data_IF_460860450924
#
_entry.id   IF_460860450924
#
_cell.length_a   1.000
_cell.length_b   1.000
_cell.length_c   1.000
_cell.angle_alpha   90.00
_cell.angle_beta   90.00
_cell.angle_gamma   90.00
#
_symmetry.space_group_name_H-M   'P 1'
#
loop_
_entity.id
_entity.type
_entity.pdbx_description
1 polymer ?
#
# COMPACT_ATOMS: atom_id res chain seq x y z
N UNK A 1 42.77 15.92 61.35
CA UNK A 1 42.06 15.40 60.42
C UNK A 1 42.57 14.50 59.76
N UNK A 2 41.86 13.09 60.05
CA UNK A 2 41.06 12.55 58.97
C UNK A 2 41.11 12.45 57.18
N UNK A 3 41.40 10.72 57.03
CA UNK A 3 42.09 10.29 55.79
C UNK A 3 41.15 10.66 54.55
N UNK A 4 41.34 10.15 53.30
CA UNK A 4 41.23 9.13 52.83
C UNK A 4 41.91 8.63 51.31
N UNK A 5 42.15 7.63 50.86
CA UNK A 5 42.38 6.98 49.89
C UNK A 5 40.80 7.04 48.77
N UNK A 6 41.14 6.83 47.22
CA UNK A 6 40.85 6.54 46.08
C UNK A 6 41.13 6.95 44.60
N UNK A 7 41.14 6.11 43.98
CA UNK A 7 41.45 5.84 42.74
C UNK A 7 41.28 6.09 41.56
N UNK A 8 42.53 5.66 40.44
CA UNK A 8 42.50 5.58 39.23
C UNK A 8 41.25 5.69 38.50
N UNK A 9 40.98 6.29 37.51
CA UNK A 9 39.42 5.86 36.87
C UNK A 9 39.70 5.85 34.84
N UNK A 10 40.06 5.29 34.75
CA UNK A 10 40.38 4.64 33.49
C UNK A 10 38.83 4.86 32.55
N UNK A 11 38.56 4.97 31.35
CA UNK A 11 37.01 5.37 31.05
C UNK A 11 36.76 4.28 30.42
N UNK A 12 35.68 3.53 31.00
CA UNK A 12 35.28 2.27 30.66
C UNK A 12 34.85 2.33 28.99
N UNK A 13 35.19 1.54 28.36
CA UNK A 13 34.45 1.03 27.05
C UNK A 13 33.24 0.89 27.10
N UNK A 14 32.34 1.96 26.35
CA UNK A 14 31.26 1.86 26.60
C UNK A 14 30.88 0.26 25.01
N UNK A 15 30.47 -0.87 25.94
CA UNK A 15 30.43 -2.12 24.74
C UNK A 15 29.21 -1.93 23.86
N UNK A 16 29.10 -1.37 22.18
CA UNK A 16 27.91 -1.13 21.43
C UNK A 16 27.48 -2.77 21.62
N UNK A 17 26.30 -3.10 22.21
CA UNK A 17 25.54 -3.84 21.76
C UNK A 17 24.65 -4.04 20.22
N UNK A 18 24.13 -4.78 19.74
CA UNK A 18 24.09 -4.90 18.17
C UNK A 18 22.91 -4.68 17.74
N UNK A 19 23.11 -3.38 17.26
CA UNK A 19 21.49 -3.13 16.49
C UNK A 19 20.91 -3.89 15.81
N UNK A 20 21.55 -5.12 15.09
CA UNK A 20 20.96 -5.79 14.49
C UNK A 20 19.86 -6.70 15.20
N UNK A 21 19.85 -7.35 16.42
CA UNK A 21 19.23 -8.19 17.13
C UNK A 21 17.60 -7.89 17.54
N UNK A 22 17.37 -6.74 17.36
CA UNK A 22 16.38 -5.84 17.56
C UNK A 22 15.08 -5.81 15.80
N UNK A 23 16.25 -5.69 14.86
CA UNK A 23 15.04 -5.65 13.41
C UNK A 23 15.03 -7.24 13.20
N UNK A 24 16.05 -8.20 13.19
CA UNK A 24 15.56 -9.68 13.33
C UNK A 24 14.66 -10.20 13.91
N UNK A 25 13.85 -9.66 15.52
CA UNK A 25 13.10 -10.16 16.35
C UNK A 25 11.55 -9.46 15.72
N UNK A 26 12.00 -8.04 15.33
CA UNK A 26 10.79 -7.45 14.71
C UNK A 26 9.94 -8.11 13.33
N UNK A 27 11.00 -8.15 12.00
CA UNK A 27 10.71 -9.15 10.97
C UNK A 27 10.13 -10.68 11.52
N UNK A 28 10.01 -11.25 12.61
CA UNK A 28 10.32 -12.17 12.75
C UNK A 28 8.43 -12.18 12.94
N UNK A 29 8.35 -11.28 13.78
CA UNK A 29 7.33 -10.84 14.74
C UNK A 29 6.17 -11.01 13.35
N UNK A 30 6.40 -9.48 12.75
CA UNK A 30 5.38 -9.49 11.56
C UNK A 30 5.21 -10.74 10.83
N UNK A 31 5.96 -11.59 10.74
CA UNK A 31 5.69 -12.86 9.61
C UNK A 31 4.73 -13.88 10.29
N UNK A 32 5.24 -13.62 11.35
CA UNK A 32 4.20 -14.39 12.54
C UNK A 32 2.74 -14.32 12.65
N UNK A 33 2.76 -12.82 13.01
CA UNK A 33 1.37 -12.02 12.41
C UNK A 33 0.91 -12.31 11.35
N UNK A 34 1.31 -12.22 9.81
CA UNK A 34 1.08 -12.14 8.25
C UNK A 34 0.63 -13.76 8.61
N UNK A 35 1.22 -14.70 8.80
CA UNK A 35 1.03 -15.88 8.75
C UNK A 35 -0.71 -16.31 9.39
N UNK A 36 -0.93 -15.70 11.01
CA UNK A 36 -2.61 -15.57 11.29
C UNK A 36 -3.32 -15.21 10.37
N UNK A 37 -2.65 -13.67 9.98
CA UNK A 37 -3.33 -12.77 9.02
C UNK A 37 -3.75 -13.79 7.92
N UNK A 38 -2.80 -14.11 7.01
CA UNK A 38 -3.39 -15.73 6.10
C UNK A 38 -4.14 -16.10 6.16
N UNK A 39 -4.80 -16.68 7.37
CA UNK A 39 -5.18 -17.49 7.86
C UNK A 39 -6.99 -16.71 7.68
N UNK A 40 -6.75 -15.94 8.47
CA UNK A 40 -8.10 -15.42 9.01
C UNK A 40 -8.15 -14.03 7.81
N UNK A 41 -8.07 -14.02 6.77
CA UNK A 41 -8.02 -12.61 5.77
C UNK A 41 -8.85 -13.17 4.77
N UNK A 42 -8.83 -15.21 4.44
CA UNK A 42 -10.31 -16.08 3.78
C UNK A 42 -11.57 -16.28 4.55
N UNK A 43 -11.84 -15.54 5.73
CA UNK A 43 -12.80 -15.82 6.58
C UNK A 43 -13.43 -14.90 6.82
N UNK A 44 -12.41 -13.52 6.51
CA UNK A 44 -13.57 -12.28 6.75
C UNK A 44 -13.27 -11.35 5.69
N UNK A 45 -12.56 -11.19 4.81
CA UNK A 45 -12.50 -10.35 3.49
C UNK A 45 -12.14 -10.92 1.96
N UNK A 46 -12.94 -11.09 1.17
CA UNK A 46 -12.40 -11.76 -0.36
C UNK A 46 -12.13 -10.40 -1.31
N UNK A 47 -10.99 -10.64 -1.73
CA UNK A 47 -10.41 -9.55 -3.21
C UNK A 47 -11.30 -10.30 -4.17
N UNK A 48 -11.71 -9.38 -4.88
CA UNK A 48 -12.10 -9.47 -6.43
C UNK A 48 -11.75 -8.03 -7.52
N UNK A 49 -11.95 -8.59 -8.68
CA UNK A 49 -11.46 -8.09 -9.87
C UNK A 49 -12.91 -7.02 -10.38
N UNK A 50 -13.07 -6.12 -10.36
CA UNK A 50 -14.65 -5.24 -10.84
C UNK A 50 -14.80 -5.39 -12.46
N UNK A 51 -14.82 -6.67 -13.25
CA UNK A 51 -15.26 -6.91 -13.88
C UNK A 51 -16.52 -6.22 -14.52
N UNK A 52 -17.40 -6.29 -14.36
CA UNK A 52 -19.13 -6.05 -14.25
C UNK A 52 -19.62 -4.55 -14.06
N UNK A 53 -20.34 -4.27 -14.43
CA UNK A 53 -21.40 -2.88 -14.08
C UNK A 53 -21.72 -2.42 -13.19
N UNK A 54 -22.18 -3.23 -11.94
CA UNK A 54 -22.29 -3.47 -10.46
C UNK A 54 -21.21 -3.00 -9.74
N UNK A 55 -20.25 -3.60 -9.87
CA UNK A 55 -19.31 -3.47 -9.26
C UNK A 55 -18.13 -2.68 -9.47
N UNK A 56 -17.95 -2.39 -10.54
CA UNK A 56 -17.46 -1.46 -10.80
C UNK A 56 -18.04 0.18 -10.40
N UNK A 57 -19.29 0.04 -10.44
CA UNK A 57 -20.15 1.21 -9.69
C UNK A 57 -20.01 1.53 -8.31
N UNK A 58 -19.97 0.14 -7.55
CA UNK A 58 -19.61 0.08 -6.14
C UNK A 58 -17.79 0.85 -5.80
N UNK A 59 -16.95 0.34 -6.79
CA UNK A 59 -16.03 0.79 -6.74
C UNK A 59 -15.75 2.47 -6.69
N UNK A 60 -16.35 3.32 -7.79
CA UNK A 60 -16.58 4.27 -8.23
C UNK A 60 -17.20 5.27 -7.43
N UNK A 61 -18.37 4.56 -6.25
CA UNK A 61 -19.42 5.65 -5.05
C UNK A 61 -18.50 4.74 -3.89
N UNK A 62 -18.14 4.04 -3.50
CA UNK A 62 -16.54 3.85 -2.56
C UNK A 62 -15.26 5.15 -3.05
N UNK A 63 -15.03 4.73 -3.57
CA UNK A 63 -13.91 6.18 -3.91
C UNK A 63 -14.61 8.13 -3.84
N UNK A 64 -15.71 7.69 -4.66
CA UNK A 64 -16.64 8.84 -4.14
C UNK A 64 -16.43 9.87 -2.70
N UNK A 65 -17.03 8.33 -1.70
CA UNK A 65 -16.97 8.49 -0.35
C UNK A 65 -15.44 8.58 0.17
N UNK A 66 -14.34 8.73 -0.53
CA UNK A 66 -13.30 8.85 -0.02
C UNK A 66 -12.64 9.70 -0.41
N UNK A 67 -12.55 9.63 -1.52
CA UNK A 67 -12.20 10.99 -2.28
C UNK A 67 -12.52 12.42 -2.12
N UNK A 68 -13.99 12.56 -2.45
CA UNK A 68 -14.88 13.29 -2.15
C UNK A 68 -15.52 13.80 -0.52
N UNK A 69 -16.23 13.05 -0.15
CA UNK A 69 -17.15 13.42 1.16
C UNK A 69 -15.78 13.31 2.58
N UNK A 70 -15.28 12.20 2.40
CA UNK A 70 -14.14 11.96 3.66
C UNK A 70 -12.60 12.96 3.79
N UNK A 71 -12.22 13.15 2.04
CA UNK A 71 -11.26 13.73 2.53
C UNK A 71 -10.81 15.07 1.32
N UNK A 72 -12.01 15.48 1.12
CA UNK A 72 -11.82 17.20 0.18
C UNK A 72 -11.27 16.77 -0.97
N UNK A 73 -10.57 15.54 -1.67
CA UNK A 73 -9.63 16.18 -2.25
C UNK A 73 -9.93 16.05 -3.99
N UNK A 74 -11.31 15.74 -3.82
CA UNK A 74 -11.46 15.39 -5.53
C UNK A 74 -13.36 16.90 -5.26
N UNK A 75 -14.04 17.08 -5.95
CA UNK A 75 -15.29 17.39 -5.96
C UNK A 75 -16.44 16.47 -5.80
N UNK A 76 -17.34 16.31 -4.62
CA UNK A 76 -18.95 15.63 -4.64
C UNK A 76 -19.54 16.20 -5.83
N UNK A 77 -19.93 15.00 -6.46
CA UNK A 77 -20.38 14.79 -7.98
C UNK A 77 -21.99 14.57 -7.36
N UNK A 78 -22.99 14.76 -7.85
CA UNK A 78 -24.55 14.54 -7.51
C UNK A 78 -24.69 13.35 -7.93
N UNK A 79 -23.59 12.49 -8.20
CA UNK A 79 -24.52 10.92 -9.28
C UNK A 79 -23.83 10.02 -8.36
N UNK A 80 -23.11 10.54 -6.83
CA UNK A 80 -21.92 9.92 -6.10
C UNK A 80 -20.92 9.17 -6.76
N UNK A 81 -20.53 9.28 -7.54
CA UNK A 81 -19.55 8.52 -8.62
C UNK A 81 -18.10 9.55 -9.14
N UNK A 82 -17.34 8.75 -8.28
CA UNK A 82 -15.99 8.88 -8.53
C UNK A 82 -15.36 8.53 -9.89
N UNK A 83 -15.07 9.25 -11.10
CA UNK A 83 -14.30 9.09 -12.43
C UNK A 83 -13.34 9.78 -12.78
N UNK A 84 -12.52 9.06 -13.56
CA UNK A 84 -11.70 10.14 -14.36
C UNK A 84 -11.13 9.28 -15.73
N UNK A 85 -10.42 9.95 -16.83
CA UNK A 85 -10.30 9.30 -17.94
C UNK A 85 -9.75 8.12 -17.88
N UNK A 86 -8.71 7.71 -16.89
CA UNK A 86 -7.60 6.76 -16.62
C UNK A 86 -8.51 5.31 -16.37
N UNK A 87 -9.78 5.42 -16.10
CA UNK A 87 -11.02 4.29 -15.27
C UNK A 87 -11.20 3.48 -16.68
N UNK A 88 -11.27 3.58 -17.76
CA UNK A 88 -11.33 3.25 -19.45
C UNK A 88 -10.19 2.00 -19.37
N UNK A 89 -8.96 1.82 -18.68
CA UNK A 89 -8.01 1.21 -19.26
C UNK A 89 -6.80 0.80 -17.72
N UNK A 90 -8.09 0.99 -16.31
CA UNK A 90 -7.79 0.34 -15.34
C UNK A 90 -8.24 -0.67 -14.98
N UNK A 91 -7.45 -1.67 -14.32
CA UNK A 91 -7.85 -3.00 -13.50
C UNK A 91 -8.36 -2.42 -12.15
N UNK A 92 -9.61 -2.52 -11.85
CA UNK A 92 -9.65 -2.39 -10.62
C UNK A 92 -10.20 -3.46 -9.80
N UNK A 93 -9.69 -3.24 -8.51
CA UNK A 93 -9.61 -3.97 -7.31
C UNK A 93 -10.22 -4.19 -6.22
N UNK A 94 -11.15 -4.60 -5.60
CA UNK A 94 -11.73 -4.42 -4.47
C UNK A 94 -11.74 -5.40 -3.37
N UNK A 95 -11.87 -5.46 -2.00
CA UNK A 95 -12.28 -6.03 -0.99
C UNK A 95 -13.85 -5.67 -0.40
N UNK A 96 -14.18 -6.91 -0.56
CA UNK A 96 -14.99 -7.13 0.33
C UNK A 96 -15.54 -7.29 1.49
N UNK A 97 -15.80 -6.92 3.18
CA UNK A 97 -16.20 -7.61 4.22
C UNK A 97 -17.07 -8.45 4.44
N UNK A 98 -16.84 -10.23 4.36
CA UNK A 98 -17.69 -10.67 4.32
C UNK A 98 -19.34 -10.94 4.72
N UNK A 99 -18.86 -10.46 6.23
CA UNK A 99 -20.44 -10.48 7.54
C UNK A 99 -20.93 -9.31 7.06
N UNK A 100 -20.06 -7.75 6.58
CA UNK A 100 -21.47 -6.50 6.65
C UNK A 100 -21.68 -6.39 5.14
N UNK A 101 -20.87 -7.32 4.16
CA UNK A 101 -20.99 -7.14 2.35
C UNK A 101 -20.65 -5.95 1.83
N UNK A 102 -20.15 -4.88 3.06
CA UNK A 102 -19.97 -3.87 2.31
C UNK A 102 -18.45 -4.04 1.44
N UNK A 103 -17.68 -3.08 0.79
CA UNK A 103 -16.43 -3.28 0.16
C UNK A 103 -15.45 -2.43 1.33
N UNK A 104 -14.85 -2.98 2.19
CA UNK A 104 -13.28 -2.33 3.26
C UNK A 104 -12.32 -1.50 2.16
N UNK A 105 -12.68 -1.75 1.20
CA UNK A 105 -11.55 -1.45 0.41
C UNK A 105 -11.26 -1.07 -1.52
N UNK A 106 -10.69 -0.58 -1.85
CA UNK A 106 -10.79 -0.36 -3.35
C UNK A 106 -9.14 0.20 -3.64
N UNK A 107 -8.35 -0.11 -4.68
CA UNK A 107 -7.63 0.67 -5.38
C UNK A 107 -7.91 0.16 -7.44
N UNK A 108 -7.04 0.73 -7.86
CA UNK A 108 -6.89 0.37 -9.10
C UNK A 108 -5.53 0.26 -9.73
N UNK A 109 -5.11 -0.36 -11.10
CA UNK A 109 -3.58 -0.62 -11.67
C UNK A 109 -4.26 -0.10 -12.88
N UNK A 110 -3.66 1.46 -13.42
CA UNK A 110 -4.01 1.88 -14.76
C UNK A 110 -3.08 1.55 -15.64
N UNK A 111 -2.99 0.67 -16.84
CA UNK A 111 -2.19 -0.16 -17.93
C UNK A 111 -2.54 0.86 -18.84
N UNK A 112 -0.94 0.59 -19.27
CA UNK A 112 -0.75 1.45 -21.08
C UNK A 112 -0.16 -0.11 -22.08
N UNK A 113 -0.88 0.95 -23.19
CA UNK A 113 -0.41 -0.79 -24.36
C UNK A 113 0.01 0.70 -25.18
N UNK A 114 0.04 1.74 -25.82
CA UNK A 114 1.21 2.62 -26.28
C UNK A 114 1.40 3.60 -25.63
N UNK A 115 2.80 4.49 -26.87
CA UNK A 115 2.99 5.58 -26.41
C UNK A 115 2.61 6.88 -26.31
N UNK A 116 0.65 6.51 -26.47
CA UNK A 116 -0.08 7.55 -26.51
C UNK A 116 -0.68 7.30 -25.25
N UNK A 117 -0.76 6.44 -24.16
CA UNK A 117 -1.27 5.60 -23.16
C UNK A 117 -0.50 5.83 -21.91
N UNK A 118 0.11 7.76 -21.76
CA UNK A 118 0.85 8.27 -20.78
C UNK A 118 -0.01 7.70 -19.41
N UNK A 119 0.70 7.16 -18.59
CA UNK A 119 0.37 7.03 -17.06
C UNK A 119 0.22 8.29 -15.90
N UNK A 120 -0.76 8.33 -15.36
CA UNK A 120 -0.75 9.49 -14.66
C UNK A 120 0.27 10.17 -14.19
N UNK A 121 1.00 9.79 -13.31
CA UNK A 121 2.30 9.94 -13.00
C UNK A 121 3.39 11.14 -14.38
N UNK A 122 3.31 10.84 -15.46
CA UNK A 122 3.60 11.14 -16.55
C UNK A 122 2.85 12.69 -17.22
N UNK A 123 1.82 12.47 -16.42
CA UNK A 123 0.47 13.17 -17.70
C UNK A 123 0.82 14.62 -16.43
N UNK A 124 0.72 14.37 -15.27
CA UNK A 124 0.88 15.36 -14.14
C UNK A 124 1.88 16.23 -13.09
N UNK A 125 2.77 14.70 -13.62
CA UNK A 125 3.67 14.79 -12.10
C UNK A 125 5.20 14.94 -12.41
N UNK A 126 5.15 14.58 -14.34
CA UNK A 126 6.39 14.72 -14.96
C UNK A 126 7.60 15.09 -14.76
N UNK A 127 7.46 16.40 -14.12
CA UNK A 127 8.44 17.49 -13.58
C UNK A 127 9.08 16.97 -12.24
N UNK A 128 8.60 16.38 -11.33
CA UNK A 128 9.08 15.42 -10.13
C UNK A 128 9.88 13.92 -10.37
N UNK A 129 9.50 13.88 -12.05
CA UNK A 129 10.21 12.34 -12.22
C UNK A 129 11.81 12.50 -13.08
N UNK A 130 12.24 12.98 -11.55
CA UNK A 130 14.33 13.82 -11.68
C UNK A 130 14.77 12.17 -11.88
N UNK A 131 14.68 10.83 -11.56
CA UNK A 131 15.12 9.64 -11.88
C UNK A 131 15.33 9.57 -13.55
N UNK A 132 16.24 9.63 -14.20
CA UNK A 132 15.99 9.39 -15.89
C UNK A 132 16.40 7.85 -16.16
N UNK A 133 16.57 7.09 -15.08
CA UNK A 133 16.83 5.39 -15.67
C UNK A 133 15.95 4.43 -15.21
N UNK A 134 14.73 5.45 -14.59
CA UNK A 134 13.77 4.76 -14.04
C UNK A 134 12.71 5.36 -14.52
N UNK A 135 12.64 6.26 -15.62
CA UNK A 135 11.77 7.17 -16.16
C UNK A 135 10.43 6.30 -16.88
N UNK A 136 9.46 6.36 -16.68
CA UNK A 136 8.15 5.17 -17.42
C UNK A 136 8.24 5.53 -19.08
N UNK A 137 8.93 6.12 -19.93
CA UNK A 137 9.48 6.02 -21.07
C UNK A 137 10.84 5.26 -21.48
N UNK A 138 11.51 4.81 -20.30
CA UNK A 138 12.47 3.91 -20.66
C UNK A 138 12.04 2.28 -20.56
N UNK A 139 10.85 2.18 -20.20
CA UNK A 139 9.74 0.71 -20.58
C UNK A 139 9.22 0.46 -21.54
N UNK A 140 8.62 -0.80 -21.79
CA UNK A 140 7.92 -0.66 -23.11
C UNK A 140 6.08 -0.96 -22.94
N UNK A 141 5.29 0.25 -22.86
CA UNK A 141 4.46 0.66 -22.86
C UNK A 141 3.06 -0.92 -21.81
N UNK A 142 3.38 -1.93 -22.66
CA UNK A 142 2.74 -2.87 -22.04
C UNK A 142 3.21 -3.48 -20.59
N UNK A 143 4.76 -3.18 -20.58
CA UNK A 143 5.24 -3.81 -19.45
C UNK A 143 5.38 -2.53 -18.11
N UNK A 144 4.72 -1.56 -18.48
CA UNK A 144 4.34 -0.41 -17.30
C UNK A 144 3.03 -0.41 -17.04
N UNK A 145 3.09 -0.06 -15.20
CA UNK A 145 1.55 0.14 -15.03
C UNK A 145 1.26 1.38 -13.61
N UNK A 146 0.61 2.06 -13.24
CA UNK A 146 0.28 2.72 -12.15
C UNK A 146 -0.79 2.30 -11.16
N UNK A 147 -0.18 1.99 -10.20
CA UNK A 147 -1.28 1.79 -9.02
C UNK A 147 -1.72 2.99 -8.33
N UNK A 148 -3.27 3.09 -8.21
CA UNK A 148 -3.94 4.56 -7.75
C UNK A 148 -5.38 4.33 -7.10
N UNK A 149 -5.62 5.68 -6.61
CA UNK A 149 -6.93 5.36 -6.09
C UNK A 149 -7.06 4.28 -4.93
N UNK A 150 -6.21 4.47 -4.09
CA UNK A 150 -6.67 3.14 -2.90
C UNK A 150 -6.89 4.00 -2.12
N UNK A 151 -8.49 3.57 -1.90
CA UNK A 151 -9.22 4.15 -0.57
C UNK A 151 -9.88 2.89 0.70
N UNK A 152 -9.53 3.36 1.08
CA UNK A 152 -10.25 2.38 2.18
C UNK A 152 -11.39 3.22 3.32
N UNK A 153 -12.45 2.99 3.08
CA UNK A 153 -13.34 4.19 4.27
C UNK A 153 -13.12 4.20 5.42
N UNK A 154 -13.81 5.45 5.77
CA UNK A 154 -13.68 5.57 7.67
C UNK A 154 -14.16 4.30 8.51
N UNK A 155 -15.12 3.85 7.86
CA UNK A 155 -15.59 2.70 8.89
C UNK A 155 -14.93 1.27 8.75
N UNK A 156 -13.67 1.48 7.88
CA UNK A 156 -12.55 0.79 7.84
C UNK A 156 -11.44 0.86 8.16
N UNK A 157 -11.17 2.26 8.55
CA UNK A 157 -9.95 2.69 8.90
C UNK A 157 -10.09 2.96 10.72
N UNK A 158 -8.77 2.74 11.26
CA UNK A 158 -8.79 2.94 12.66
C UNK A 158 -8.60 4.58 13.63
N UNK A 159 -9.87 4.68 14.41
CA UNK A 159 -10.07 6.16 14.88
C UNK A 159 -9.33 6.75 15.49
N UNK A 160 -8.14 6.42 15.41
CA UNK A 160 -6.98 7.27 16.07
C UNK A 160 -6.10 8.00 14.96
N UNK A 161 -6.18 7.36 14.30
CA UNK A 161 -5.56 7.83 12.63
C UNK A 161 -6.20 9.14 12.13
N UNK A 162 -7.26 9.65 12.37
CA UNK A 162 -7.71 10.83 12.23
C UNK A 162 -6.98 11.92 13.14
N UNK A 163 -6.17 12.16 13.53
CA UNK A 163 -5.85 13.25 14.00
C UNK A 163 -4.51 13.81 12.39
N UNK A 164 -4.51 13.02 11.14
CA UNK A 164 -3.80 12.92 10.47
C UNK A 164 -4.41 13.47 8.54
N UNK A 165 -4.16 14.21 8.03
CA UNK A 165 -5.48 14.61 6.86
C UNK A 165 -4.82 13.17 5.61
N UNK A 166 -3.44 12.59 5.96
CA UNK A 166 -3.17 10.94 4.78
C UNK A 166 -3.59 9.34 5.61
N UNK A 167 -4.39 9.53 6.56
CA UNK A 167 -5.10 8.11 7.02
C UNK A 167 -5.68 7.38 6.12
N UNK A 168 -6.24 7.88 5.26
CA UNK A 168 -7.03 6.84 4.06
C UNK A 168 -6.18 6.18 3.35
N UNK A 169 -4.91 6.55 3.00
CA UNK A 169 -3.66 5.48 2.74
C UNK A 169 -3.34 4.42 3.07
N UNK A 170 -3.54 4.61 4.27
CA UNK A 170 -3.38 2.74 4.81
C UNK A 170 -1.51 3.08 5.62
N UNK A 171 -1.61 4.17 6.05
CA UNK A 171 -0.54 4.50 7.28
C UNK A 171 -0.82 4.14 8.96
N UNK A 172 -0.24 3.44 9.22
CA UNK A 172 0.47 2.90 10.45
C UNK A 172 0.42 4.08 11.70
N UNK A 173 -0.17 3.69 12.53
CA UNK A 173 0.26 4.51 14.11
C UNK A 173 -0.07 3.07 15.05
N UNK A 174 0.68 2.74 16.15
CA UNK A 174 0.85 1.67 16.80
C UNK A 174 -0.59 1.53 17.87
N UNK A 175 -0.81 2.39 18.48
CA UNK A 175 -1.71 2.62 19.80
C UNK A 175 -3.34 2.47 19.67
N UNK A 176 -4.33 3.12 20.28
CA UNK A 176 -5.15 1.81 21.41
C UNK A 176 -6.59 1.37 20.92
N UNK A 177 -6.37 0.35 20.92
CA UNK A 177 -7.78 -0.41 21.01
C UNK A 177 -7.58 -1.99 20.96
N UNK A 178 -8.78 -2.86 21.12
CA UNK A 178 -8.20 -4.37 21.20
C UNK A 178 -7.21 -5.21 20.69
N UNK A 179 -6.27 -6.30 21.29
CA UNK A 179 -5.57 -6.52 20.48
C UNK A 179 -5.80 -7.75 19.30
N UNK A 180 -7.18 -7.71 19.20
CA UNK A 180 -7.51 -9.01 18.33
C UNK A 180 -8.05 -8.49 17.05
N UNK A 181 -9.24 -7.64 17.11
CA UNK A 181 -9.71 -6.56 16.21
C UNK A 181 -8.61 -5.57 15.35
N UNK A 182 -7.78 -4.86 16.25
CA UNK A 182 -6.94 -4.29 15.68
C UNK A 182 -6.05 -4.41 14.61
N UNK A 183 -5.65 -5.94 14.47
CA UNK A 183 -4.64 -6.33 13.66
C UNK A 183 -5.37 -6.16 12.06
N UNK A 184 -6.33 -6.65 11.72
CA UNK A 184 -7.01 -6.40 10.49
C UNK A 184 -6.75 -5.28 9.72
N UNK A 185 -6.96 -4.24 10.48
CA UNK A 185 -7.02 -2.60 9.66
C UNK A 185 -5.57 -1.96 8.94
N UNK A 186 -4.27 -2.44 9.38
CA UNK A 186 -3.57 -1.98 8.24
C UNK A 186 -3.46 -3.26 7.42
N UNK A 187 -4.38 -4.21 7.76
CA UNK A 187 -4.25 -5.40 6.50
C UNK A 187 -4.94 -5.26 5.35
N UNK A 188 -5.92 -4.31 5.52
CA UNK A 188 -6.88 -3.59 4.39
C UNK A 188 -6.00 -3.34 3.38
N UNK A 189 -5.11 -2.31 3.61
CA UNK A 189 -4.18 -1.17 2.66
C UNK A 189 -3.00 -2.48 2.40
N UNK A 190 -2.42 -3.26 3.14
CA UNK A 190 -1.14 -4.54 2.98
C UNK A 190 -1.85 -4.98 1.75
N UNK A 191 -3.27 -5.65 1.94
CA UNK A 191 -3.99 -6.82 1.08
C UNK A 191 -4.59 -6.23 -0.44
N UNK A 192 -4.59 -4.89 0.07
CA UNK A 192 -4.87 -4.14 -1.65
C UNK A 192 -3.48 -4.06 -2.75
N UNK A 193 -2.19 -3.37 -1.24
CA UNK A 193 -1.50 -3.95 -2.21
C UNK A 193 -0.64 -4.90 -2.44
N UNK A 194 -0.87 -6.14 -1.90
CA UNK A 194 -0.55 -7.56 -2.55
C UNK A 194 -1.72 -7.74 -3.30
N UNK A 195 -3.04 -7.33 -3.82
CA UNK A 195 -3.68 -7.50 -5.07
C UNK A 195 -3.39 -7.07 -6.24
N UNK A 196 -3.20 -5.66 -6.13
CA UNK A 196 -2.07 -4.28 -6.90
C UNK A 196 -0.92 -5.42 -7.85
N UNK A 197 -0.34 -6.17 -7.01
CA UNK A 197 1.23 -7.15 -6.92
C UNK A 197 0.58 -8.16 -7.52
N UNK A 198 -0.32 -8.85 -7.08
CA UNK A 198 -0.99 -10.42 -7.94
C UNK A 198 -1.63 -9.50 -9.50
N UNK A 199 -1.98 -8.61 -9.80
CA UNK A 199 -2.29 -7.97 -10.81
C UNK A 199 -0.85 -8.18 -11.70
N UNK A 200 -0.11 -7.21 -11.31
CA UNK A 200 1.03 -7.06 -11.84
C UNK A 200 1.54 -8.42 -12.42
N UNK A 201 1.71 -9.30 -11.60
CA UNK A 201 2.43 -10.81 -12.18
C UNK A 201 1.27 -11.46 -12.99
N UNK A 202 -0.10 -11.30 -12.76
CA UNK A 202 -1.39 -11.69 -14.13
C UNK A 202 -1.22 -11.05 -15.50
N UNK A 203 -0.66 -9.34 -15.26
CA UNK A 203 -0.91 -9.04 -16.69
C UNK A 203 0.39 -8.87 -17.35
N UNK A 204 1.81 -8.95 -16.33
CA UNK A 204 2.46 -9.04 -16.65
C UNK A 204 3.95 -7.77 -17.43
N UNK A 205 3.25 -6.89 -16.15
CA UNK A 205 3.22 -5.47 -16.30
C UNK A 205 4.16 -5.28 -14.80
N UNK A 206 5.53 -5.57 -14.91
CA UNK A 206 6.38 -5.67 -13.89
C UNK A 206 6.98 -4.29 -13.41
N UNK A 207 6.99 -2.96 -14.03
CA UNK A 207 7.37 -1.68 -13.91
C UNK A 207 6.40 -1.15 -13.58
N UNK A 208 5.89 -1.03 -11.81
CA UNK A 208 5.14 -0.62 -11.31
C UNK A 208 5.36 1.11 -10.64
N UNK A 209 4.70 2.12 -11.40
CA UNK A 209 4.65 3.59 -10.78
C UNK A 209 3.78 3.33 -9.65
N UNK A 210 3.80 4.24 -8.50
CA UNK A 210 3.09 5.32 -8.00
C UNK A 210 3.76 6.22 -7.38
N UNK A 211 2.18 7.43 -7.47
CA UNK A 211 2.52 8.68 -6.37
C UNK A 211 1.69 8.00 -5.04
N UNK A 212 2.71 9.00 -3.96
CA UNK A 212 2.16 8.53 -2.47
C UNK A 212 3.06 9.12 -1.60
N UNK A 213 2.46 9.04 -0.17
CA UNK A 213 3.22 9.95 0.93
C UNK A 213 4.37 9.27 1.09
N UNK A 214 5.77 9.47 1.71
CA UNK A 214 6.51 8.98 1.95
C UNK A 214 6.55 8.09 3.67
N UNK A 215 5.79 8.59 4.31
CA UNK A 215 5.68 7.69 5.15
C UNK A 215 4.72 6.13 4.66
N UNK A 216 3.72 6.31 3.68
CA UNK A 216 2.95 4.88 3.61
C UNK A 216 4.17 4.00 2.81
N UNK A 217 5.03 4.79 2.20
CA UNK A 217 6.47 4.21 1.39
C UNK A 217 7.05 3.18 2.58
N UNK A 218 7.64 3.95 3.50
CA UNK A 218 8.09 3.44 4.61
C UNK A 218 7.00 2.44 5.20
N UNK A 219 6.21 2.26 5.67
CA UNK A 219 4.87 1.49 6.44
C UNK A 219 5.22 0.40 5.34
N UNK A 220 5.60 0.37 3.86
CA UNK A 220 5.49 -0.86 3.37
C UNK A 220 6.57 -1.52 3.13
N UNK A 221 7.88 -1.00 3.55
CA UNK A 221 8.87 -1.33 3.66
C UNK A 221 9.21 -2.41 4.45
N UNK A 222 8.40 -2.31 5.68
CA UNK A 222 8.17 -3.50 6.62
C UNK A 222 7.55 -4.62 6.33
N UNK A 223 6.58 -4.81 4.99
CA UNK A 223 6.25 -5.88 5.01
C UNK A 223 6.65 -6.34 3.67
N UNK A 224 8.45 -5.85 3.45
CA UNK A 224 9.25 -6.28 2.08
C UNK A 224 8.37 -5.67 0.85
N UNK A 225 7.86 -4.76 1.18
CA UNK A 225 7.74 -4.19 -0.56
C UNK A 225 8.69 -2.76 -0.43
N UNK A 226 9.68 -2.42 -1.12
CA UNK A 226 10.37 -1.73 -0.95
C UNK A 226 10.31 -0.60 -2.51
N UNK A 227 9.42 0.26 -2.38
CA UNK A 227 9.53 1.16 -3.27
C UNK A 227 10.43 2.53 -3.48
N UNK A 228 11.24 2.38 -4.29
CA UNK A 228 12.37 3.28 -4.67
C UNK A 228 11.59 4.49 -4.85
N UNK A 229 12.40 5.54 -4.45
CA UNK A 229 11.86 7.11 -4.39
C UNK A 229 12.55 7.21 -5.78
N UNK A 230 11.87 7.98 -6.99
CA UNK A 230 12.03 8.60 -8.46
C UNK A 230 11.90 9.59 -8.68
N UNK A 231 12.07 10.49 -7.64
CA UNK A 231 11.55 11.67 -7.54
C UNK A 231 11.58 12.62 -6.12
N UNK A 232 11.76 14.46 -5.86
CA UNK A 232 11.32 14.56 -4.56
C UNK A 232 10.06 14.80 -4.30
N UNK A 233 10.10 14.91 -2.93
CA UNK A 233 8.89 15.09 -1.83
C UNK A 233 7.53 16.49 -3.15
N UNK A 234 6.90 16.22 -3.18
CA UNK A 234 5.64 17.69 -3.76
C UNK A 234 4.61 17.71 -3.16
N UNK A 235 3.72 19.10 -3.27
CA UNK A 235 2.45 19.30 -2.84
C UNK A 235 1.60 18.43 -3.96
N UNK A 236 0.79 17.86 -3.69
CA UNK A 236 -0.32 17.03 -4.80
C UNK A 236 -1.41 16.16 -3.97
N UNK A 237 -2.00 17.01 -3.62
CA UNK A 237 -3.32 16.43 -2.55
C UNK A 237 -2.38 16.31 -1.12
N UNK A 238 -1.68 16.97 -0.95
CA UNK A 238 -0.80 16.15 0.39
C UNK A 238 0.68 16.09 -0.11
N UNK A 239 1.67 15.75 0.91
CA UNK A 239 3.14 15.72 0.48
C UNK A 239 3.11 14.59 -0.21
N UNK A 240 3.45 14.30 -1.38
CA UNK A 240 3.91 13.08 -1.85
C UNK A 240 5.37 12.96 -3.02
N UNK A 241 5.72 11.83 -2.89
CA UNK A 241 6.41 11.60 -4.38
C UNK A 241 6.46 10.72 -5.17
N UNK A 242 7.09 10.74 -6.03
CA UNK A 242 6.57 9.53 -7.40
C UNK A 242 7.75 8.35 -6.46
N UNK A 243 7.19 7.34 -7.03
CA UNK A 243 8.50 5.61 -6.28
C UNK A 243 7.84 5.20 -7.88
N UNK A 244 8.85 4.27 -7.79
CA UNK A 244 8.75 2.73 -9.04
C UNK A 244 9.56 1.63 -7.85
N UNK A 245 8.57 0.83 -8.30
CA UNK A 245 8.97 -0.70 -7.97
C UNK A 245 9.26 -2.14 -9.31
N UNK A 246 10.36 -2.43 -9.26
CA UNK A 246 9.59 -3.85 -10.37
C UNK A 246 9.27 -4.89 -9.25
N UNK A 247 7.91 -5.12 -9.57
CA UNK A 247 7.25 -6.31 -9.24
C UNK A 247 7.81 -7.80 -8.69
N UNK A 248 8.67 -7.86 -9.92
CA UNK A 248 9.40 -9.89 -9.72
C UNK A 248 10.45 -8.93 -8.98
N UNK A 249 10.76 -8.32 -8.19
CA UNK A 249 12.07 -8.45 -6.97
C UNK A 249 10.86 -8.50 -5.47
N UNK A 250 9.76 -8.44 -5.82
CA UNK A 250 9.20 -8.45 -4.29
C UNK A 250 8.25 -9.62 -3.79
N UNK A 251 8.69 -10.62 -4.22
CA UNK A 251 8.17 -12.10 -3.96
C UNK A 251 9.38 -12.57 -3.10
N UNK A 252 10.39 -12.44 -3.80
CA UNK A 252 11.76 -12.66 -2.37
C UNK A 252 12.05 -12.10 -1.46
N UNK A 253 11.78 -10.79 -1.39
CA UNK A 253 11.65 -9.79 -0.35
C UNK A 253 10.74 -9.83 0.60
N UNK A 254 9.58 -10.65 0.28
CA UNK A 254 8.25 -10.97 1.40
C UNK A 254 8.45 -12.36 2.59
N UNK A 255 8.42 -11.42 3.70
CA UNK A 255 8.64 -12.67 4.76
C UNK A 255 7.59 -14.04 3.99
N UNK A 256 7.45 -14.96 5.27
CA UNK A 256 7.49 -16.15 4.76
C UNK A 256 5.84 -15.74 4.89
N UNK A 257 4.89 -15.64 6.05
CA UNK A 257 3.44 -15.25 6.42
C UNK A 257 2.63 -13.70 5.33
N UNK A 258 3.73 -13.04 4.75
CA UNK A 258 3.10 -12.29 3.54
C UNK A 258 2.87 -12.84 2.39
N UNK A 259 4.23 -14.07 2.23
CA UNK A 259 4.23 -14.16 0.81
C UNK A 259 2.83 -15.81 1.08
N UNK A 260 2.72 -16.39 2.18
CA UNK A 260 1.42 -16.52 2.03
C UNK A 260 -0.13 -15.97 1.48
N UNK A 261 -0.01 -14.82 2.48
CA UNK A 261 -0.85 -14.07 2.12
C UNK A 261 -1.31 -13.45 0.74
N UNK A 262 -0.13 -13.21 -0.11
CA UNK A 262 0.23 -12.80 -1.56
C UNK A 262 -0.54 -14.14 -2.23
N UNK A 263 0.01 -15.40 -1.62
CA UNK A 263 -0.60 -16.48 -2.27
C UNK A 263 -2.14 -16.91 -2.19
N UNK A 264 -2.49 -16.54 -1.40
CA UNK A 264 -4.13 -16.23 -0.87
C UNK A 264 -5.16 -15.79 -1.77
N UNK A 265 -4.65 -14.13 -1.62
CA UNK A 265 -5.35 -13.10 -2.84
C UNK A 265 -4.87 -13.53 -4.18
N UNK A 266 -3.94 -14.36 -4.55
CA UNK A 266 -3.91 -14.40 -5.97
C UNK A 266 -4.71 -15.84 -6.05
N UNK A 267 -4.94 -16.52 -5.01
CA UNK A 267 -6.20 -17.59 -5.64
C UNK A 267 -7.11 -16.96 -5.65
N UNK A 268 -7.93 -16.17 -4.99
CA UNK A 268 -8.56 -15.39 -4.49
C UNK A 268 -9.23 -14.45 -5.51
N UNK A 269 -8.55 -14.11 -5.89
CA UNK A 269 -8.51 -13.21 -7.56
C UNK A 269 -8.47 -13.56 -9.11
N UNK A 270 -8.01 -15.05 -9.33
CA UNK A 270 -7.84 -15.64 -10.43
C UNK A 270 -8.11 -16.81 -10.47
N UNK A 271 -8.30 -17.62 -9.05
CA UNK A 271 -8.78 -18.68 -9.20
C UNK A 271 -10.08 -19.31 -8.32
N UNK A 272 -11.41 -18.35 -8.28
CA UNK A 272 -12.15 -18.43 -7.27
C UNK A 272 -12.69 -19.64 -7.23
N UNK A 273 -13.39 -20.53 -6.28
CA UNK A 273 -14.25 -21.43 -6.06
C UNK A 273 -15.48 -21.16 -7.41
N UNK A 274 -16.04 -22.37 -7.86
CA UNK A 274 -17.14 -21.86 -8.86
C UNK A 274 -18.51 -22.04 -8.03
#
# INVERSE_FOLDING_TARGET
>A
MKALRTPDQRPQSASSEPLATNTASRFQLASDEALLIANHFAQYLQPSIATNYHLKREVYALRHQVYCEELHFEEEKPDQIETDEFDERAIHCCIRHLSSQNLAGTLRLITSNSLTEQLPIQQFCGQALTNSDLHPDRFLPREICEISRLAVPASFRKRQVDQFEGGATGAINEASFSAQELRFFPYIAISLYMSAIAMTYRTRRFHVFVMMEPRLARSLSFVGIYFQPIGPVIEYHGKRAPYYIDSRQIKPGLSPGYRKLLGIIQNALFYPPA
#
